data_IF_862439018996
#
_entry.id   IF_862439018996
#
_cell.length_a   1.000
_cell.length_b   1.000
_cell.length_c   1.000
_cell.angle_alpha   90.00
_cell.angle_beta   90.00
_cell.angle_gamma   90.00
#
_symmetry.space_group_name_H-M   'P 1'
#
loop_
_entity.id
_entity.type
_entity.pdbx_description
1 polymer ?
#
# COMPACT_ATOMS: atom_id res chain seq x y z
N UNK A 1 27.39 -22.13 4.42
CA UNK A 1 25.98 -22.14 4.56
C UNK A 1 24.97 -21.05 3.55
N UNK A 2 25.56 -19.76 3.02
CA UNK A 2 24.62 -19.45 2.16
C UNK A 2 24.88 -19.81 0.76
N UNK A 3 24.91 -20.53 0.41
CA UNK A 3 25.33 -20.87 -1.29
C UNK A 3 24.45 -22.35 -0.56
N UNK A 4 24.26 -23.23 0.43
CA UNK A 4 23.13 -24.43 0.66
C UNK A 4 21.71 -23.82 0.79
N UNK A 5 22.10 -22.72 1.36
CA UNK A 5 20.13 -21.61 1.47
C UNK A 5 19.75 -21.27 0.38
N UNK A 6 20.50 -20.53 -0.19
CA UNK A 6 20.26 -20.36 -1.61
C UNK A 6 19.77 -21.07 -2.69
N UNK A 7 20.51 -22.33 -2.46
CA UNK A 7 19.65 -23.78 -4.08
C UNK A 7 18.75 -24.41 -2.79
N UNK A 8 18.57 -24.56 -1.53
CA UNK A 8 17.28 -24.88 -1.15
C UNK A 8 15.89 -23.86 -1.54
N UNK A 9 16.04 -22.36 -1.16
CA UNK A 9 15.33 -21.63 -1.81
C UNK A 9 14.61 -21.42 -3.51
N UNK A 10 15.99 -21.72 -4.58
CA UNK A 10 15.78 -22.40 -5.45
C UNK A 10 14.43 -23.49 -5.94
N UNK A 11 15.40 -24.58 -5.07
CA UNK A 11 14.57 -25.73 -4.87
C UNK A 11 12.74 -25.54 -4.61
N UNK A 12 12.54 -24.46 -4.09
CA UNK A 12 11.64 -24.67 -3.22
C UNK A 12 10.62 -23.41 -4.31
N UNK A 13 11.19 -23.10 -5.23
CA UNK A 13 10.25 -21.81 -5.99
C UNK A 13 9.12 -22.44 -6.97
N UNK A 14 8.51 -21.95 -7.18
CA UNK A 14 7.42 -22.44 -8.50
C UNK A 14 7.51 -21.65 -9.11
N UNK A 15 8.51 -22.49 -10.10
CA UNK A 15 9.46 -22.49 -11.76
C UNK A 15 8.49 -21.44 -12.44
N UNK A 16 7.00 -22.71 -12.51
CA UNK A 16 6.17 -21.74 -13.57
C UNK A 16 5.83 -20.44 -13.11
N UNK A 17 5.33 -20.36 -12.15
CA UNK A 17 5.11 -18.90 -11.84
C UNK A 17 5.74 -17.83 -11.74
N UNK A 18 7.06 -18.19 -11.41
CA UNK A 18 7.99 -17.45 -11.65
C UNK A 18 9.01 -16.58 -12.78
N UNK A 19 8.77 -17.94 -13.83
CA UNK A 19 9.29 -17.87 -15.08
C UNK A 19 7.90 -16.97 -15.73
N UNK A 20 6.97 -17.22 -15.61
CA UNK A 20 5.74 -16.42 -16.51
C UNK A 20 5.54 -15.43 -15.99
N UNK A 21 5.58 -15.03 -14.77
CA UNK A 21 5.30 -13.84 -14.12
C UNK A 21 6.67 -12.79 -14.90
N UNK A 22 7.90 -13.24 -14.74
CA UNK A 22 9.20 -12.75 -15.05
C UNK A 22 8.89 -12.46 -16.73
N UNK A 23 8.40 -13.46 -17.26
CA UNK A 23 8.03 -13.54 -18.91
C UNK A 23 6.91 -12.09 -18.93
N UNK A 24 6.05 -12.21 -18.50
CA UNK A 24 5.09 -10.77 -19.12
C UNK A 24 5.52 -9.85 -18.75
N UNK A 25 6.64 -9.41 -17.10
CA UNK A 25 7.05 -8.31 -17.33
C UNK A 25 8.68 -7.93 -18.09
N UNK A 26 8.94 -8.73 -18.82
CA UNK A 26 9.73 -8.69 -19.71
C UNK A 26 9.54 -8.39 -20.70
N UNK A 27 8.49 -8.85 -21.41
CA UNK A 27 7.69 -8.81 -22.83
C UNK A 27 6.91 -7.20 -22.57
N UNK A 28 6.43 -6.86 -20.98
CA UNK A 28 5.96 -5.46 -21.41
C UNK A 28 6.89 -4.02 -21.35
N UNK A 29 8.14 -4.48 -20.63
CA UNK A 29 9.27 -3.53 -21.00
C UNK A 29 9.57 -3.19 -21.78
N UNK A 30 9.95 -4.39 -23.14
CA UNK A 30 9.95 -4.18 -23.93
C UNK A 30 9.15 -3.72 -25.09
N UNK A 31 8.04 -4.18 -24.46
CA UNK A 31 6.60 -3.43 -25.83
C UNK A 31 6.93 -1.96 -25.23
N UNK A 32 6.82 -1.58 -24.11
CA UNK A 32 7.18 0.08 -23.70
C UNK A 32 8.77 0.80 -24.23
N UNK A 33 9.26 0.01 -24.77
CA UNK A 33 10.23 0.19 -25.42
C UNK A 33 10.68 0.49 -26.47
N UNK A 34 9.49 -0.13 -27.31
CA UNK A 34 9.73 -0.71 -28.99
C UNK A 34 8.22 0.02 -29.28
N UNK A 35 7.35 -0.04 -28.83
CA UNK A 35 6.04 0.82 -29.10
C UNK A 35 5.39 1.26 -28.02
N UNK A 36 5.55 2.18 -27.39
CA UNK A 36 5.52 3.08 -26.24
C UNK A 36 3.94 3.86 -26.39
N UNK A 37 3.83 4.36 -27.25
CA UNK A 37 2.57 4.90 -27.49
C UNK A 37 0.93 3.83 -27.86
N UNK A 38 1.29 3.00 -28.70
CA UNK A 38 -0.10 1.60 -28.26
C UNK A 38 0.12 1.38 -26.80
N UNK A 39 1.77 0.82 -26.12
CA UNK A 39 1.07 0.25 -24.84
C UNK A 39 0.45 1.39 -24.02
N UNK A 40 0.91 2.87 -24.19
CA UNK A 40 0.13 3.80 -23.49
C UNK A 40 -1.35 3.78 -23.95
N UNK A 41 -1.69 3.70 -24.88
CA UNK A 41 -3.51 3.77 -25.52
C UNK A 41 -3.59 2.26 -24.67
N UNK A 42 -3.24 1.14 -24.66
CA UNK A 42 -3.67 -0.20 -24.40
C UNK A 42 -3.88 0.14 -23.11
N UNK A 43 -3.02 0.43 -21.99
CA UNK A 43 -2.96 0.80 -20.31
C UNK A 43 -4.08 2.08 -20.14
N UNK A 44 -4.63 2.67 -21.06
CA UNK A 44 -5.41 3.79 -20.31
C UNK A 44 -7.11 3.61 -20.75
N UNK A 45 -6.84 2.88 -21.99
CA UNK A 45 -7.76 2.17 -22.48
C UNK A 45 -8.85 1.01 -21.16
N UNK A 46 -7.80 0.02 -21.24
CA UNK A 46 -7.62 -0.66 -19.79
C UNK A 46 -7.97 -0.44 -18.70
N UNK A 47 -7.92 0.97 -18.07
CA UNK A 47 -7.83 1.39 -17.08
C UNK A 47 -9.45 1.89 -16.90
N UNK A 48 -9.18 2.85 -18.47
CA UNK A 48 -10.72 3.15 -18.25
C UNK A 48 -12.01 2.36 -18.30
N UNK A 49 -12.13 1.09 -18.95
CA UNK A 49 -12.89 -0.10 -19.06
C UNK A 49 -12.78 -0.74 -17.50
N UNK A 50 -12.04 -0.94 -16.95
CA UNK A 50 -12.03 -1.39 -15.51
C UNK A 50 -12.71 -0.45 -14.66
N UNK A 51 -12.30 0.76 -14.50
CA UNK A 51 -12.91 1.76 -13.78
C UNK A 51 -14.53 2.27 -14.11
N UNK A 52 -14.78 2.36 -15.34
CA UNK A 52 -16.26 3.19 -15.90
C UNK A 52 -17.10 1.08 -15.57
N UNK A 53 -16.68 -0.12 -15.64
CA UNK A 53 -17.97 -1.06 -15.90
C UNK A 53 -17.36 -1.90 -14.02
N UNK A 54 -16.31 -2.05 -13.84
CA UNK A 54 -16.20 -2.39 -12.42
C UNK A 54 -16.13 -1.69 -10.89
N UNK A 55 -15.56 -0.17 -11.63
CA UNK A 55 -15.40 0.66 -10.52
C UNK A 55 -16.50 0.33 -9.22
N UNK A 56 -17.46 -0.15 -9.22
CA UNK A 56 -18.55 -0.16 -8.25
C UNK A 56 -17.76 -1.41 -7.60
N UNK A 57 -17.25 -2.54 -7.79
CA UNK A 57 -16.44 -3.54 -7.16
C UNK A 57 -15.40 -2.84 -6.18
N UNK A 58 -14.66 -1.85 -6.27
CA UNK A 58 -13.66 -1.45 -5.95
C UNK A 58 -14.48 -0.81 -4.92
N UNK A 59 -15.78 -0.13 -4.71
CA UNK A 59 -16.00 0.35 -3.43
C UNK A 59 -17.02 -0.90 -2.71
N UNK A 60 -17.09 -1.94 -3.39
CA UNK A 60 -17.86 -3.12 -2.98
C UNK A 60 -16.94 -3.77 -1.89
N UNK A 61 -15.48 -3.96 -2.41
CA UNK A 61 -14.54 -4.49 -1.56
C UNK A 61 -14.21 -3.52 -0.22
N UNK A 62 -14.54 -1.79 -0.71
CA UNK A 62 -13.32 -1.04 0.52
C UNK A 62 -14.96 -1.70 1.41
N UNK A 63 -15.94 -1.60 1.30
CA UNK A 63 -16.75 -1.78 2.43
C UNK A 63 -17.51 -3.44 3.26
N UNK A 64 -16.31 -4.36 2.25
CA UNK A 64 -15.97 -5.07 2.68
C UNK A 64 -15.23 -5.53 3.70
N UNK A 65 -13.74 -5.16 3.15
CA UNK A 65 -12.64 -4.80 3.88
C UNK A 65 -13.15 -4.08 5.22
N UNK A 66 -13.66 -3.06 5.07
CA UNK A 66 -14.34 -2.31 6.50
C UNK A 66 -15.00 -3.02 7.43
N UNK A 67 -16.48 -3.57 6.95
CA UNK A 67 -16.77 -4.52 7.58
C UNK A 67 -16.23 -5.62 8.08
N UNK A 68 -15.60 -6.26 7.72
CA UNK A 68 -14.53 -7.03 7.99
C UNK A 68 -13.62 -6.98 9.34
N UNK A 69 -13.23 -5.77 9.12
CA UNK A 69 -12.26 -4.93 9.86
C UNK A 69 -13.17 -4.80 11.42
N UNK A 70 -14.32 -4.55 11.70
CA UNK A 70 -15.41 -4.00 12.79
C UNK A 70 -16.04 -5.51 13.36
N UNK A 71 -16.17 -6.50 12.46
CA UNK A 71 -16.52 -7.71 12.69
C UNK A 71 -15.34 -8.84 13.61
N UNK A 72 -14.25 -8.44 12.55
CA UNK A 72 -12.93 -9.62 13.62
C UNK A 72 -12.61 -8.72 15.29
N UNK A 73 -12.56 -7.26 14.86
CA UNK A 73 -12.48 -6.50 16.32
C UNK A 73 -13.10 -6.54 17.38
N UNK A 74 -14.90 -6.31 17.03
CA UNK A 74 -16.09 -6.62 18.22
C UNK A 74 -16.27 -7.85 18.35
N UNK A 75 -16.53 -8.68 17.21
CA UNK A 75 -16.46 -10.29 17.26
C UNK A 75 -16.00 -10.78 18.05
N UNK A 76 -16.16 -12.32 18.63
CA UNK A 76 -15.19 -13.62 19.18
C UNK A 76 -14.22 -13.57 18.49
N UNK A 77 -13.79 -13.40 17.58
CA UNK A 77 -12.39 -13.15 16.83
C UNK A 77 -11.13 -12.43 17.40
N UNK A 78 -11.54 -10.86 17.98
CA UNK A 78 -10.48 -10.61 18.48
C UNK A 78 -9.52 -10.68 19.65
N UNK A 79 -10.27 -11.80 20.13
CA UNK A 79 -9.64 -12.04 21.43
C UNK A 79 -7.86 -13.17 21.09
N UNK A 80 -7.92 -13.98 19.95
CA UNK A 80 -6.82 -14.77 18.83
C UNK A 80 -6.21 -13.73 18.78
N UNK A 81 -4.77 -14.77 19.50
CA UNK A 81 -3.61 -14.28 19.32
C UNK A 81 -3.18 -15.58 18.19
N UNK A 82 -2.09 -14.10 17.98
CA UNK A 82 -1.52 -15.21 16.13
C UNK A 82 -0.37 -15.87 17.15
N UNK A 83 -0.04 -17.12 17.13
CA UNK A 83 1.76 -17.38 17.88
C UNK A 83 1.31 -18.35 18.96
N UNK A 84 2.19 -18.42 19.87
CA UNK A 84 2.03 -19.19 21.27
C UNK A 84 1.51 -18.17 22.55
N UNK A 85 0.85 -18.99 23.30
CA UNK A 85 0.59 -17.87 24.58
C UNK A 85 1.56 -17.45 25.35
N UNK A 86 3.25 -17.97 25.25
CA UNK A 86 4.21 -17.74 25.65
C UNK A 86 4.76 -16.71 25.04
N UNK A 87 4.66 -16.43 23.68
CA UNK A 87 5.74 -15.99 22.81
C UNK A 87 5.62 -13.79 22.99
N UNK A 88 7.05 -14.05 23.04
CA UNK A 88 6.89 -12.31 23.38
C UNK A 88 7.23 -11.50 21.96
N UNK A 89 7.08 -10.03 22.22
CA UNK A 89 7.35 -9.66 21.39
C UNK A 89 9.16 -9.35 20.94
N UNK A 90 9.18 -9.03 19.37
CA UNK A 90 10.41 -9.49 19.40
C UNK A 90 10.75 -7.42 18.80
N UNK A 91 9.97 -6.63 18.83
CA UNK A 91 10.20 -5.14 18.19
C UNK A 91 8.85 -4.67 19.41
N UNK A 92 9.89 -3.91 20.08
CA UNK A 92 9.06 -2.25 20.73
C UNK A 92 7.81 -1.86 19.57
N UNK A 93 6.96 -1.69 20.55
CA UNK A 93 5.47 -1.30 19.62
C UNK A 93 5.90 0.07 18.90
N UNK A 94 6.98 0.84 18.89
CA UNK A 94 7.23 2.08 18.38
C UNK A 94 7.83 1.73 16.88
N UNK A 95 8.64 0.66 17.27
CA UNK A 95 9.41 0.34 15.96
C UNK A 95 8.61 -0.79 15.25
N UNK A 96 7.41 -1.45 15.69
CA UNK A 96 6.18 -2.29 15.23
C UNK A 96 5.65 -1.09 14.45
N UNK A 97 5.05 -0.59 15.02
CA UNK A 97 4.37 0.74 14.06
C UNK A 97 4.55 1.72 13.30
N UNK A 98 6.30 1.68 13.38
CA UNK A 98 7.09 2.77 12.12
C UNK A 98 7.62 1.49 10.93
N UNK A 99 7.46 0.11 11.25
CA UNK A 99 7.89 -0.55 10.48
C UNK A 99 6.38 -0.69 9.05
N UNK A 100 5.39 -0.75 10.05
CA UNK A 100 4.55 -0.60 9.55
C UNK A 100 3.49 0.44 8.54
N UNK A 101 3.91 1.68 9.66
CA UNK A 101 3.77 3.29 8.97
C UNK A 101 4.63 3.22 7.71
N UNK A 102 5.64 2.92 8.04
CA UNK A 102 6.85 2.95 6.62
C UNK A 102 6.68 2.29 5.53
N UNK A 103 5.77 0.85 5.95
CA UNK A 103 5.80 0.28 4.55
C UNK A 103 4.55 0.39 3.83
N UNK A 104 3.78 1.21 4.23
CA UNK A 104 2.57 1.82 3.40
C UNK A 104 2.62 3.16 3.09
N UNK A 105 3.60 4.55 3.83
CA UNK A 105 4.31 5.64 3.42
C UNK A 105 5.62 5.38 2.57
N UNK A 106 5.23 5.30 1.68
CA UNK A 106 6.51 5.48 -0.05
C UNK A 106 6.82 7.15 0.05
N UNK A 107 7.53 7.24 -0.92
CA UNK A 107 7.31 8.16 -1.80
C UNK A 107 6.60 9.23 -2.19
N UNK A 108 5.62 8.36 -2.76
CA UNK A 108 4.18 8.49 -2.96
C UNK A 108 3.77 9.84 -2.04
N UNK A 109 3.47 9.13 -1.14
CA UNK A 109 2.36 9.88 0.27
C UNK A 109 3.48 11.46 0.77
N UNK A 110 4.54 11.21 0.05
CA UNK A 110 4.96 12.54 0.06
C UNK A 110 4.78 13.31 -1.01
N UNK A 111 4.34 13.16 -2.17
CA UNK A 111 4.41 13.56 -3.39
C UNK A 111 3.06 14.13 -3.55
N UNK A 112 2.01 13.11 -3.07
CA UNK A 112 0.60 13.40 -3.04
C UNK A 112 0.12 13.92 -2.10
N UNK A 113 1.08 13.91 -0.72
CA UNK A 113 0.37 15.16 0.27
C UNK A 113 0.50 16.32 0.20
N UNK A 114 1.11 17.03 -1.05
CA UNK A 114 1.42 18.35 -1.83
C UNK A 114 0.59 18.21 -2.77
N UNK A 115 0.43 17.14 -3.66
CA UNK A 115 -0.22 17.68 -4.98
C UNK A 115 -1.91 17.38 -4.70
N UNK A 116 -2.20 16.29 -4.48
CA UNK A 116 -3.59 15.86 -3.74
C UNK A 116 -4.54 17.34 -3.88
N UNK A 117 -4.39 17.57 -2.33
CA UNK A 117 -5.17 18.50 -1.55
C UNK A 117 -5.57 20.09 -2.96
N UNK A 118 -4.28 20.42 -3.53
CA UNK A 118 -4.47 21.54 -4.66
C UNK A 118 -5.77 20.42 -6.23
N UNK A 119 -5.32 19.32 -6.46
CA UNK A 119 -6.19 18.83 -7.43
C UNK A 119 -7.64 18.51 -6.43
N UNK A 120 -7.89 18.00 -5.34
CA UNK A 120 -9.68 18.02 -4.85
C UNK A 120 -9.92 19.58 -4.50
N UNK A 121 -9.04 20.38 -4.24
CA UNK A 121 -10.32 22.09 -4.86
C UNK A 121 -9.89 22.33 -5.84
N UNK A 122 -9.78 21.83 -7.20
CA UNK A 122 -9.98 22.13 -8.70
C UNK A 122 -11.19 20.46 -8.85
N UNK A 123 -11.16 19.74 -8.64
CA UNK A 123 -11.52 18.80 -8.72
C UNK A 123 -12.83 18.28 -7.16
N UNK A 124 -13.29 18.81 -7.00
CA UNK A 124 -14.21 18.49 -5.68
C UNK A 124 -14.98 17.18 -5.73
N UNK A 125 -14.98 16.16 -4.20
CA UNK A 125 -16.57 15.13 -4.55
C UNK A 125 -17.49 15.82 -4.13
N UNK A 126 -18.65 15.03 -4.22
CA UNK A 126 -19.75 15.32 -4.10
C UNK A 126 -20.33 16.71 -4.44
N UNK A 127 -19.83 17.13 -5.65
CA UNK A 127 -20.46 18.28 -6.52
C UNK A 127 -20.06 20.08 -5.27
N UNK A 128 -19.55 20.03 -4.49
CA UNK A 128 -19.04 20.80 -4.04
C UNK A 128 -18.28 22.28 -5.12
N UNK A 129 -18.45 23.45 -4.58
CA UNK A 129 -18.07 24.45 -5.95
C UNK A 129 -16.14 24.75 -5.53
N UNK A 130 -15.88 23.79 -6.22
CA UNK A 130 -14.53 24.76 -6.82
C UNK A 130 -14.14 25.91 -5.50
N UNK A 131 -12.47 25.93 -5.42
CA UNK A 131 -12.10 26.78 -4.24
C UNK A 131 -12.96 27.65 -3.34
N UNK A 132 -14.14 26.87 -2.74
CA UNK A 132 -15.14 26.97 -1.63
C UNK A 132 -14.18 26.76 -0.70
N UNK A 133 -14.68 27.50 1.07
CA UNK A 133 -13.98 27.22 2.09
C UNK A 133 -14.26 25.28 2.31
N UNK A 134 -15.82 25.84 2.03
CA UNK A 134 -15.94 23.80 2.05
C UNK A 134 -15.21 22.83 1.48
N UNK A 135 -14.66 23.21 -0.09
CA UNK A 135 -13.78 22.70 -0.89
C UNK A 135 -12.32 22.14 -0.05
N UNK A 136 -11.94 23.33 0.48
CA UNK A 136 -10.68 22.99 1.37
C UNK A 136 -11.02 22.49 2.54
N UNK A 137 -11.76 22.05 3.41
CA UNK A 137 -12.34 21.65 4.42
C UNK A 137 -11.97 19.96 3.99
N UNK A 138 -13.11 19.96 2.47
CA UNK A 138 -13.04 18.86 2.01
C UNK A 138 -11.93 18.22 1.23
N UNK A 139 -10.91 18.75 1.03
CA UNK A 139 -9.68 18.67 0.06
C UNK A 139 -8.91 17.56 1.41
N UNK A 140 -8.79 18.76 2.33
CA UNK A 140 -7.77 18.34 3.67
C UNK A 140 -8.72 16.80 4.59
N UNK A 141 -9.54 16.66 4.03
CA UNK A 141 -10.49 15.24 4.68
C UNK A 141 -10.24 14.25 4.10
N UNK A 142 -10.50 13.90 2.48
CA UNK A 142 -10.27 13.31 1.61
C UNK A 142 -9.19 12.86 1.83
N UNK A 143 -8.01 13.75 1.76
CA UNK A 143 -6.53 13.02 2.21
C UNK A 143 -6.65 12.18 3.69
N UNK A 144 -7.36 12.17 4.49
CA UNK A 144 -7.30 11.47 5.61
C UNK A 144 -8.39 9.87 4.87
N UNK A 145 -9.26 10.18 4.22
CA UNK A 145 -9.84 8.97 3.53
C UNK A 145 -9.21 8.06 3.11
N UNK A 146 -8.17 8.63 2.54
CA UNK A 146 -7.49 7.76 0.75
C UNK A 146 -6.24 7.73 1.58
N UNK A 147 -5.26 8.12 2.77
CA UNK A 147 -4.44 7.13 2.88
C UNK A 147 -4.47 6.92 4.51
N UNK A 148 -5.92 6.75 5.61
CA UNK A 148 -5.93 6.79 6.42
C UNK A 148 -6.32 5.35 6.69
N UNK A 149 -7.76 5.66 7.98
CA UNK A 149 -8.20 4.17 8.27
C UNK A 149 -8.52 3.65 7.45
N UNK A 150 -9.97 3.60 6.38
CA UNK A 150 -10.41 3.43 5.68
C UNK A 150 -9.58 2.88 4.26
N UNK A 151 -8.20 2.98 4.05
CA UNK A 151 -7.62 2.94 3.13
C UNK A 151 -6.85 1.51 4.21
N UNK A 152 -6.37 1.87 4.83
CA UNK A 152 -5.61 0.34 5.44
C UNK A 152 -6.04 -0.55 6.11
N UNK A 153 -7.80 -0.86 5.61
CA UNK A 153 -8.89 -1.42 6.23
C UNK A 153 -8.59 -2.78 4.92
N UNK A 154 -8.14 -2.32 3.82
CA UNK A 154 -7.81 -3.07 2.48
C UNK A 154 -6.44 -4.04 2.63
N UNK A 155 -6.43 -3.72 3.91
CA UNK A 155 -4.72 -5.33 4.40
C UNK A 155 -5.51 -6.29 5.17
N UNK A 156 -6.36 -6.09 5.73
CA UNK A 156 -6.86 -7.17 6.60
C UNK A 156 -7.27 -8.43 6.01
N UNK A 157 -8.17 -8.51 5.19
CA UNK A 157 -8.32 -10.05 4.83
C UNK A 157 -7.19 -10.53 4.92
N UNK A 158 -6.03 -9.92 3.99
CA UNK A 158 -4.54 -10.99 3.71
C UNK A 158 -3.97 -11.15 4.93
N UNK A 159 -3.84 -10.36 5.48
CA UNK A 159 -3.29 -9.71 6.97
C UNK A 159 -4.01 -11.23 7.68
N UNK A 160 -5.22 -11.09 7.55
CA UNK A 160 -6.00 -12.48 8.69
C UNK A 160 -5.88 -13.55 8.39
N UNK A 161 -6.24 -13.92 6.50
CA UNK A 161 -5.68 -14.79 6.07
C UNK A 161 -4.54 -15.61 6.19
N UNK A 162 -3.16 -14.96 5.57
CA UNK A 162 -1.81 -15.49 5.65
C UNK A 162 -1.60 -15.74 7.20
N UNK A 163 -1.74 -14.82 8.40
CA UNK A 163 -1.67 -14.82 10.23
C UNK A 163 -2.38 -16.27 9.97
N UNK A 164 -3.23 -16.59 9.84
CA UNK A 164 -4.19 -17.99 10.63
C UNK A 164 -3.11 -19.13 9.49
N UNK A 165 -2.86 -19.00 8.15
CA UNK A 165 -2.48 -20.10 7.64
C UNK A 165 -0.58 -20.06 8.25
N UNK A 166 -0.18 -18.82 8.89
CA UNK A 166 1.04 -19.26 9.39
C UNK A 166 1.27 -19.95 10.65
N UNK A 167 0.09 -19.42 11.76
CA UNK A 167 0.24 -19.33 13.11
C UNK A 167 -1.30 -20.38 13.73
N UNK A 168 -2.01 -20.53 12.86
CA UNK A 168 -2.88 -21.17 13.34
C UNK A 168 -2.45 -22.67 13.15
N UNK A 169 -2.60 -23.08 11.41
CA UNK A 169 -2.13 -24.06 10.44
C UNK A 169 -1.01 -24.60 10.65
N UNK A 170 -0.13 -23.39 10.94
CA UNK A 170 1.11 -23.87 11.05
C UNK A 170 2.00 -24.63 9.59
N UNK A 171 1.36 -23.41 8.83
CA UNK A 171 2.22 -23.64 7.26
C UNK A 171 2.96 -23.00 7.06
N UNK A 172 4.35 -23.08 6.07
CA UNK A 172 5.09 -22.16 5.82
C UNK A 172 4.93 -21.28 4.08
N UNK A 173 3.52 -21.91 3.83
CA UNK A 173 3.76 -21.37 2.56
C UNK A 173 2.33 -19.89 2.92
N UNK A 174 3.55 -18.50 2.35
CA UNK A 174 2.61 -17.30 2.58
C UNK A 174 2.10 -16.88 1.24
N UNK A 175 1.93 -17.96 0.26
CA UNK A 175 1.28 -17.51 -0.67
C UNK A 175 -0.63 -16.91 -1.20
N UNK A 176 -1.02 -16.22 -2.05
CA UNK A 176 -2.49 -15.64 -1.31
C UNK A 176 -2.79 -16.99 -1.86
N UNK A 177 -2.53 -17.79 -3.30
CA UNK A 177 -3.49 -19.33 -3.73
C UNK A 177 -3.63 -20.14 -2.36
N UNK A 178 -2.39 -20.19 -1.33
CA UNK A 178 -2.04 -21.11 0.02
C UNK A 178 -3.17 -21.02 0.75
N UNK A 179 -3.54 -19.82 0.78
CA UNK A 179 -4.70 -19.27 2.04
C UNK A 179 -6.10 -19.43 1.51
N UNK A 180 -6.13 -20.35 0.24
CA UNK A 180 -7.82 -20.49 0.10
C UNK A 180 -7.41 -22.37 -0.17
N UNK A 181 -6.75 -22.77 0.34
CA UNK A 181 -6.66 -24.37 0.90
C UNK A 181 -7.65 -25.01 1.04
N UNK A 182 -7.90 -24.14 2.94
CA UNK A 182 -8.81 -24.55 3.88
C UNK A 182 -10.22 -24.59 3.27
N UNK A 183 -10.39 -23.60 2.16
CA UNK A 183 -11.81 -23.81 1.66
C UNK A 183 -12.14 -24.76 0.53
N UNK A 184 -10.58 -24.56 -0.62
CA UNK A 184 -10.70 -25.32 -1.61
C UNK A 184 -10.23 -26.68 -2.07
N UNK A 185 -9.29 -27.19 -1.15
CA UNK A 185 -8.32 -28.38 -0.63
C UNK A 185 -6.51 -28.34 -0.94
N UNK A 186 -6.37 -28.52 -0.20
CA UNK A 186 -4.75 -28.61 -0.53
C UNK A 186 -4.42 -28.39 -2.40
N UNK A 187 -5.03 -29.37 -3.19
CA UNK A 187 -4.86 -29.02 -4.51
C UNK A 187 -5.18 -28.31 -5.01
N UNK A 188 -5.61 -26.97 -4.50
CA UNK A 188 -6.17 -26.21 -5.25
C UNK A 188 -4.66 -24.90 -5.54
N UNK A 189 -3.83 -24.86 -4.81
CA UNK A 189 -3.17 -24.25 -4.99
C UNK A 189 -2.02 -24.33 -6.11
N UNK A 190 -1.63 -25.69 -6.42
CA UNK A 190 -0.89 -26.51 -7.52
C UNK A 190 -1.96 -26.67 -8.56
N UNK A 191 -3.17 -26.30 -8.68
CA UNK A 191 -4.28 -25.84 -9.94
C UNK A 191 -4.10 -24.95 -10.84
N UNK A 192 -4.71 -24.96 -11.99
CA UNK A 192 -4.65 -23.57 -12.99
C UNK A 192 -4.93 -22.56 -12.13
N UNK A 193 -5.87 -22.46 -11.68
CA UNK A 193 -6.38 -20.80 -10.75
C UNK A 193 -5.49 -20.72 -9.60
N UNK A 194 -5.36 -21.71 -8.67
CA UNK A 194 -4.25 -21.07 -7.92
C UNK A 194 -3.11 -20.34 -8.56
N UNK A 195 -2.23 -20.84 -9.57
CA UNK A 195 -1.42 -20.46 -10.33
C UNK A 195 -1.54 -19.17 -11.12
N UNK A 196 -3.11 -18.69 -11.70
CA UNK A 196 -3.34 -17.72 -12.29
C UNK A 196 -3.12 -16.63 -11.04
N UNK A 197 -3.65 -16.75 -10.14
CA UNK A 197 -3.90 -16.13 -8.63
C UNK A 197 -2.47 -15.68 -8.37
N UNK A 198 -1.39 -16.55 -8.26
CA UNK A 198 0.25 -16.55 -7.83
C UNK A 198 0.87 -15.31 -9.08
N UNK A 199 0.42 -15.95 -10.24
CA UNK A 199 1.35 -15.19 -11.15
C UNK A 199 0.38 -13.33 -10.98
N UNK A 200 -0.87 -13.15 -11.13
CA UNK A 200 -1.60 -12.02 -10.69
C UNK A 200 -1.10 -11.25 -10.17
N UNK A 201 -0.88 -11.88 -8.62
CA UNK A 201 -0.17 -11.56 -7.73
C UNK A 201 0.95 -11.00 -7.23
N UNK A 202 1.81 -11.97 -8.54
CA UNK A 202 3.71 -11.40 -8.81
C UNK A 202 3.82 -10.32 -9.16
N UNK A 203 2.89 -10.05 -10.77
CA UNK A 203 2.69 -8.96 -11.42
C UNK A 203 1.90 -7.87 -10.89
N UNK A 204 1.13 -8.02 -9.95
CA UNK A 204 0.60 -6.47 -9.23
C UNK A 204 1.74 -6.09 -8.16
N UNK A 205 2.16 -6.53 -7.43
CA UNK A 205 3.81 -6.58 -7.06
C UNK A 205 4.30 -5.70 -7.65
N UNK A 206 4.99 -6.24 -8.21
CA UNK A 206 6.11 -5.52 -9.54
C UNK A 206 5.65 -4.23 -9.94
N UNK A 207 4.19 -4.34 -10.96
CA UNK A 207 3.45 -2.92 -10.89
C UNK A 207 3.50 -1.79 -10.36
N UNK A 208 2.74 -2.45 -8.80
CA UNK A 208 2.57 -1.13 -7.67
C UNK A 208 4.41 -0.75 -7.43
N UNK A 209 4.89 -1.12 -6.95
CA UNK A 209 6.33 -0.99 -7.09
C UNK A 209 7.27 -0.15 -8.31
N UNK A 210 7.02 -0.48 -9.54
CA UNK A 210 7.37 0.60 -10.58
C UNK A 210 6.93 1.30 -10.34
N UNK A 211 5.22 1.65 -10.06
CA UNK A 211 4.55 3.12 -10.11
C UNK A 211 5.54 3.76 -9.45
N UNK A 212 5.18 3.07 -7.74
CA UNK A 212 6.21 4.17 -6.89
C UNK A 212 7.59 4.48 -6.92
N UNK A 213 8.05 3.90 -7.72
CA UNK A 213 9.72 4.51 -8.20
C UNK A 213 9.50 5.37 -9.56
N UNK A 214 8.41 4.99 -10.14
CA UNK A 214 8.19 5.86 -11.43
C UNK A 214 7.83 7.38 -11.15
N UNK A 215 6.60 7.44 -10.09
CA UNK A 215 6.63 8.49 -9.09
C UNK A 215 7.86 9.50 -8.40
N UNK A 216 8.31 8.46 -7.88
CA UNK A 216 9.58 9.05 -6.80
C UNK A 216 10.72 9.64 -7.40
N UNK A 217 10.94 8.51 -8.19
CA UNK A 217 12.42 9.21 -9.14
C UNK A 217 12.54 9.99 -9.68
N UNK A 218 11.93 10.61 -10.17
CA UNK A 218 11.53 12.02 -11.23
C UNK A 218 11.57 13.38 -10.37
N UNK A 219 10.81 13.01 -9.44
CA UNK A 219 10.60 14.53 -8.30
C UNK A 219 11.64 14.60 -7.08
N UNK A 220 12.21 13.14 -7.09
CA UNK A 220 13.51 13.26 -6.34
C UNK A 220 14.79 13.74 -6.80
N UNK A 221 14.60 13.28 -8.08
CA UNK A 221 15.66 14.13 -9.09
C UNK A 221 15.42 15.46 -9.82
N UNK A 222 13.99 16.13 -9.59
CA UNK A 222 13.92 17.48 -9.55
C UNK A 222 14.26 17.99 -8.31
N UNK A 223 14.31 17.74 -7.06
CA UNK A 223 14.54 18.14 -5.77
C UNK A 223 16.35 18.72 -5.44
N UNK A 224 16.66 17.61 -5.94
CA UNK A 224 17.98 17.64 -6.18
C UNK A 224 18.52 18.91 -6.84
N UNK A 225 18.12 18.49 -8.29
CA UNK A 225 18.34 19.80 -9.24
C UNK A 225 18.42 21.05 -8.98
N UNK A 226 17.07 21.34 -7.86
CA UNK A 226 16.42 22.58 -7.64
C UNK A 226 17.94 23.02 -6.51
N UNK A 227 18.14 22.09 -5.80
CA UNK A 227 18.93 22.16 -4.44
C UNK A 227 20.39 22.30 -4.84
N UNK A 228 20.66 21.34 -5.62
CA UNK A 228 22.06 21.48 -6.20
C UNK A 228 22.37 22.50 -7.35
N UNK A 229 21.62 23.01 -7.86
CA UNK A 229 21.48 23.55 -8.87
C UNK A 229 22.41 22.96 -10.47
N UNK A 230 22.03 21.77 -10.48
CA UNK A 230 22.47 20.99 -11.60
C UNK A 230 21.23 20.55 -12.17
N UNK A 231 21.64 20.32 -13.74
CA UNK A 231 20.82 20.10 -14.29
C UNK A 231 19.76 18.74 -14.08
N UNK A 232 18.49 18.47 -14.31
CA UNK A 232 17.22 17.69 -14.43
C UNK A 232 17.79 16.99 -15.60
N UNK A 233 17.14 15.66 -15.24
CA UNK A 233 17.52 14.60 -16.70
C UNK A 233 17.61 13.00 -16.30
N UNK A 234 17.45 12.30 -17.24
CA UNK A 234 17.62 10.76 -17.18
C UNK A 234 19.01 10.37 -16.73
N UNK A 235 19.90 10.86 -16.65
CA UNK A 235 21.20 10.89 -16.45
C UNK A 235 21.18 10.82 -14.15
N UNK A 236 20.43 12.02 -13.86
CA UNK A 236 20.19 12.35 -12.46
C UNK A 236 19.23 11.29 -12.17
N UNK A 237 18.25 11.32 -13.04
CA UNK A 237 17.20 9.71 -12.32
C UNK A 237 17.92 8.56 -12.22
N UNK A 238 18.54 8.55 -12.91
CA UNK A 238 19.42 6.89 -13.35
C UNK A 238 20.12 6.92 -11.88
N UNK A 239 21.27 7.94 -11.42
CA UNK A 239 21.91 7.95 -10.39
C UNK A 239 20.76 7.75 -8.83
N UNK A 240 19.96 8.47 -9.15
CA UNK A 240 18.76 8.61 -7.85
C UNK A 240 18.38 7.38 -7.95
N UNK A 241 18.31 6.35 -9.04
CA UNK A 241 17.32 4.71 -9.23
C UNK A 241 18.37 3.94 -8.48
N UNK A 242 19.74 4.00 -9.02
CA UNK A 242 21.00 3.45 -8.35
C UNK A 242 21.14 4.13 -6.69
N UNK A 243 21.00 4.83 -6.25
CA UNK A 243 21.56 5.06 -5.32
C UNK A 243 20.18 4.06 -4.16
N UNK A 244 18.92 4.52 -4.50
CA UNK A 244 18.32 3.63 -3.83
C UNK A 244 18.18 2.66 -3.94
N UNK A 245 18.39 1.62 -4.79
CA UNK A 245 18.33 0.60 -5.45
C UNK A 245 19.64 0.00 -4.06
N UNK A 246 20.68 0.60 -3.91
CA UNK A 246 21.85 -0.03 -3.18
C UNK A 246 21.57 0.47 -1.73
N UNK A 247 20.36 1.24 -1.25
CA UNK A 247 19.76 1.34 -0.22
C UNK A 247 19.27 0.05 0.22
N UNK A 248 18.32 -0.01 -0.39
CA UNK A 248 17.16 -1.15 -0.38
C UNK A 248 17.77 -2.43 -0.62
N UNK A 249 18.77 -2.72 -1.64
CA UNK A 249 19.44 -3.68 -1.52
C UNK A 249 20.17 -4.14 -0.14
N UNK A 250 20.95 -3.32 0.01
CA UNK A 250 22.03 -3.27 1.53
C UNK A 250 20.78 -3.61 2.67
N UNK A 251 19.68 -2.88 3.00
CA UNK A 251 18.76 -2.79 3.91
C UNK A 251 18.05 -4.58 3.98
N UNK A 252 17.80 -5.57 2.95
CA UNK A 252 17.04 -6.36 2.28
C UNK A 252 18.25 -7.39 2.68
N UNK A 253 19.31 -7.17 2.04
CA UNK A 253 20.36 -8.19 2.43
C UNK A 253 20.64 -8.24 3.80
N UNK A 254 20.66 -6.90 4.84
CA UNK A 254 21.14 -7.26 6.26
C UNK A 254 20.07 -7.67 6.68
N UNK A 255 18.65 -7.91 6.44
CA UNK A 255 17.61 -8.88 7.06
C UNK A 255 16.32 -7.76 7.67
N UNK A 256 15.38 -8.00 8.18
CA UNK A 256 14.02 -7.41 8.87
C UNK A 256 14.91 -6.51 10.19
N UNK A 257 15.63 -7.29 10.97
CA UNK A 257 16.00 -6.72 12.35
C UNK A 257 17.32 -5.59 12.11
N UNK A 258 17.87 -5.86 11.32
CA UNK A 258 19.63 -5.25 11.06
C UNK A 258 19.77 -4.03 9.93
N UNK A 259 18.73 -4.52 9.05
CA UNK A 259 18.12 -3.84 7.69
C UNK A 259 16.84 -2.58 7.77
N UNK A 260 16.46 -3.48 7.45
CA UNK A 260 14.41 -2.86 7.21
C UNK A 260 14.65 -2.26 8.50
N UNK A 261 14.29 -2.61 9.75
CA UNK A 261 14.18 -1.62 11.31
C UNK A 261 14.70 -0.72 11.55
N UNK A 262 16.31 -0.87 11.28
CA UNK A 262 17.22 0.42 11.23
C UNK A 262 16.88 1.43 10.24
N UNK A 263 16.32 1.49 8.99
CA UNK A 263 16.07 1.69 7.81
C UNK A 263 14.78 2.89 8.10
N UNK A 264 14.17 2.03 9.15
CA UNK A 264 12.69 2.71 9.19
C UNK A 264 13.08 3.37 10.28
N UNK A 265 13.69 3.43 11.25
CA UNK A 265 13.71 3.96 12.52
C UNK A 265 14.31 4.97 12.10
N UNK A 266 15.18 5.56 11.23
CA UNK A 266 15.87 6.32 10.38
C UNK A 266 14.95 7.29 10.05
N UNK A 267 13.96 6.57 8.94
CA UNK A 267 12.92 7.46 7.96
C UNK A 267 11.72 8.24 9.20
N UNK A 268 11.33 7.21 10.01
CA UNK A 268 10.85 7.95 11.40
C UNK A 268 10.94 9.37 12.00
N UNK A 269 12.49 9.05 12.42
CA UNK A 269 13.29 10.67 13.11
C UNK A 269 13.00 11.45 11.77
N UNK A 270 13.15 11.38 11.07
CA UNK A 270 13.48 12.40 9.72
C UNK A 270 12.05 13.12 9.47
N UNK A 271 10.86 12.33 9.36
CA UNK A 271 9.63 12.64 9.30
C UNK A 271 9.48 13.10 10.83
N UNK A 272 9.56 12.72 11.84
CA UNK A 272 9.10 14.01 13.16
C UNK A 272 9.91 14.98 13.06
N UNK A 273 11.21 15.41 12.52
CA UNK A 273 11.85 16.36 12.42
C UNK A 273 11.48 17.29 11.54
N UNK A 274 10.90 16.93 10.53
CA UNK A 274 9.96 17.45 9.68
C UNK A 274 8.94 18.10 9.85
N UNK A 275 8.20 17.10 10.51
CA UNK A 275 6.73 17.45 10.75
C UNK A 275 7.15 18.50 12.16
N UNK A 276 7.81 18.23 12.88
CA UNK A 276 8.38 19.66 13.68
C UNK A 276 8.80 21.05 13.07
N UNK A 277 9.55 20.83 11.88
CA UNK A 277 10.05 22.50 11.20
C UNK A 277 8.00 22.70 11.07
N UNK A 278 7.91 22.24 9.93
CA UNK A 278 6.47 22.51 9.48
C UNK A 278 5.53 23.02 10.66
N UNK A 279 5.40 22.49 11.73
CA UNK A 279 4.87 22.96 12.83
C UNK A 279 5.18 24.24 13.70
N UNK A 280 6.64 24.55 13.51
CA UNK A 280 7.25 25.87 13.89
C UNK A 280 6.82 26.90 12.99
N UNK A 281 6.47 26.43 11.45
CA UNK A 281 6.24 27.32 10.46
C UNK A 281 4.82 27.60 10.12
N UNK A 282 4.31 27.00 10.49
CA UNK A 282 2.52 26.95 9.98
C UNK A 282 1.36 27.28 11.57
N UNK A 283 2.02 27.46 12.37
CA UNK A 283 1.39 27.24 13.93
C UNK A 283 0.84 26.28 14.36
N UNK A 284 1.43 25.02 15.30
CA UNK A 284 0.74 24.19 15.90
C UNK A 284 -0.61 24.08 15.73
N UNK A 285 -1.29 25.34 16.71
CA UNK A 285 -2.58 25.97 16.84
C UNK A 285 -3.61 25.40 15.65
N UNK A 286 -2.92 26.02 14.50
CA UNK A 286 -3.59 26.12 13.73
C UNK A 286 -3.81 24.34 12.71
N UNK A 287 -2.27 23.99 12.46
CA UNK A 287 -2.24 22.43 12.55
C UNK A 287 -3.96 21.74 13.31
N UNK A 288 -3.53 21.68 14.54
CA UNK A 288 -5.07 21.37 15.37
C UNK A 288 -6.19 21.62 14.98
N UNK A 289 -6.38 22.91 14.98
CA UNK A 289 -7.56 23.52 14.32
C UNK A 289 -8.15 22.48 12.73
N UNK A 290 -7.05 22.59 12.33
CA UNK A 290 -7.31 21.70 11.00
C UNK A 290 -7.77 20.59 10.82
N UNK A 291 -6.76 19.60 11.90
CA UNK A 291 -6.94 18.12 11.56
C UNK A 291 -8.46 17.67 12.93
N UNK A 292 -8.75 18.39 13.76
CA UNK A 292 -10.12 18.42 14.45
C UNK A 292 -11.25 18.63 13.71
N UNK A 293 -11.48 19.62 12.63
CA UNK A 293 -12.17 20.18 11.78
C UNK A 293 -12.61 18.72 11.06
N UNK A 294 -11.20 18.48 10.04
CA UNK A 294 -11.17 17.26 9.78
C UNK A 294 -11.45 15.92 9.69
N UNK A 295 -11.18 15.44 11.24
CA UNK A 295 -11.74 14.38 12.00
C UNK A 295 -13.39 14.22 11.87
N UNK A 296 -13.82 15.39 12.50
CA UNK A 296 -15.03 15.95 12.89
C UNK A 296 -15.94 15.56 11.24
N UNK A 297 -15.68 16.06 10.30
CA UNK A 297 -16.13 15.62 8.97
C UNK A 297 -15.85 14.44 8.14
N UNK A 298 -14.63 13.87 8.32
CA UNK A 298 -14.62 12.50 8.31
C UNK A 298 -15.74 11.30 9.16
N UNK A 299 -15.60 11.98 10.52
CA UNK A 299 -16.37 10.97 11.22
C UNK A 299 -17.88 11.00 10.88
N UNK A 300 -18.44 12.23 10.56
CA UNK A 300 -19.75 12.65 9.67
C UNK A 300 -20.33 12.16 8.63
N UNK A 301 -19.07 11.88 7.59
CA UNK A 301 -19.47 11.28 6.26
C UNK A 301 -18.69 10.34 5.92
N UNK A 302 -18.05 9.62 6.78
CA UNK A 302 -17.50 8.21 6.43
C UNK A 302 -18.71 7.42 5.82
N UNK A 303 -20.00 7.10 6.15
CA UNK A 303 -20.84 6.36 5.74
C UNK A 303 -21.12 6.76 4.33
N UNK A 304 -21.36 8.08 4.01
CA UNK A 304 -21.50 8.82 2.57
C UNK A 304 -20.47 8.23 1.82
N UNK A 305 -19.06 8.59 2.15
CA UNK A 305 -18.02 8.11 1.27
C UNK A 305 -17.43 7.14 0.68
N UNK A 306 -17.97 5.91 1.97
CA UNK A 306 -17.10 4.58 1.38
C UNK A 306 -18.42 4.01 0.60
N UNK A 307 -19.58 3.99 0.58
CA UNK A 307 -20.65 3.65 -0.50
C UNK A 307 -20.18 4.99 -1.68
N UNK A 308 -20.14 6.13 -1.34
CA UNK A 308 -19.80 6.79 -3.04
C UNK A 308 -19.95 6.53 -4.38
N UNK A 309 -20.31 6.25 -5.17
CA UNK A 309 -20.08 6.10 -6.76
C UNK A 309 -20.47 7.10 -7.90
N UNK A 310 -20.80 8.25 -6.80
CA UNK A 310 -21.18 9.20 -7.80
C UNK A 310 -21.92 8.95 -9.24
N UNK A 311 -23.35 8.10 -8.83
CA UNK A 311 -23.87 7.67 -10.29
C UNK A 311 -24.88 8.49 -11.22
N UNK A 312 -25.35 9.83 -10.65
CA UNK A 312 -25.83 10.56 -11.00
C UNK A 312 -24.97 12.11 -11.92
N UNK A 313 -23.66 12.00 -10.87
CA UNK A 313 -22.85 13.13 -11.12
C UNK A 313 -21.80 12.99 -12.68
N UNK A 314 -21.20 14.43 -12.94
CA UNK A 314 -20.80 14.54 -13.91
C UNK A 314 -19.18 14.48 -14.27
N UNK A 315 -18.85 14.54 -11.94
CA UNK A 315 -17.31 14.65 -11.98
C UNK A 315 -16.68 13.48 -11.76
N UNK A 316 -15.54 13.45 -12.41
CA UNK A 316 -14.46 12.31 -12.35
C UNK A 316 -14.15 11.86 -11.18
N UNK A 317 -14.03 12.65 -9.88
CA UNK A 317 -13.91 12.59 -8.80
C UNK A 317 -13.55 11.24 -8.32
N UNK A 318 -14.61 10.61 -7.96
CA UNK A 318 -14.78 9.52 -7.30
C UNK A 318 -13.71 8.09 -8.31
N UNK A 319 -14.00 8.38 -9.72
CA UNK A 319 -13.06 7.49 -10.70
C UNK A 319 -11.66 8.11 -10.75
N UNK A 320 -11.48 8.98 -10.63
CA UNK A 320 -9.94 9.52 -10.62
C UNK A 320 -9.19 9.41 -9.07
N UNK A 321 -9.48 9.23 -8.47
CA UNK A 321 -9.40 9.21 -6.97
C UNK A 321 -9.39 8.20 -6.22
N UNK A 322 -11.06 7.72 -5.68
CA UNK A 322 -11.00 7.00 -4.93
C UNK A 322 -11.14 5.62 -5.80
N UNK A 323 -11.72 5.12 -6.36
CA UNK A 323 -11.85 4.17 -7.24
C UNK A 323 -9.55 3.72 -7.55
N UNK A 324 -9.44 4.89 -8.23
CA UNK A 324 -7.46 4.96 -8.08
C UNK A 324 -7.04 4.17 -7.60
N UNK A 325 -7.16 5.06 -6.01
CA UNK A 325 -6.61 4.46 -4.53
C UNK A 325 -7.00 3.08 -4.16
N UNK A 326 -8.35 2.92 -4.59
CA UNK A 326 -8.59 1.43 -3.86
C UNK A 326 -8.41 0.19 -4.60
N UNK A 327 -7.62 0.32 -5.86
CA UNK A 327 -6.99 -0.28 -7.05
C UNK A 327 -5.66 -0.32 -6.82
N UNK A 328 -5.17 1.00 -5.92
CA UNK A 328 -3.66 0.88 -5.92
C UNK A 328 -3.50 0.08 -4.32
N UNK A 329 -4.05 0.23 -3.21
CA UNK A 329 -4.47 -0.48 -2.17
C UNK A 329 -4.05 -1.45 -2.07
N UNK A 330 -5.31 -2.55 -3.08
CA UNK A 330 -5.29 -3.78 -3.33
C UNK A 330 -4.28 -4.33 -4.28
N UNK A 331 -3.40 -3.61 -4.83
CA UNK A 331 -1.88 -3.92 -5.52
C UNK A 331 -0.74 -4.12 -4.59
N UNK A 332 -1.50 -3.69 -3.51
CA UNK A 332 0.09 -3.70 -2.11
C UNK A 332 -0.73 -4.61 -1.73
N UNK A 333 -1.79 -5.10 -1.43
CA UNK A 333 -2.37 -5.74 -0.30
C UNK A 333 -1.61 -7.17 -0.33
N UNK A 334 -1.33 -8.06 -1.02
CA UNK A 334 -0.19 -9.30 -0.96
C UNK A 334 0.91 -9.25 -0.15
N UNK A 335 1.72 -8.23 -0.61
CA UNK A 335 2.95 -8.06 -0.25
C UNK A 335 2.54 -7.04 1.52
N UNK A 336 1.50 -6.41 1.46
CA UNK A 336 1.54 -6.11 2.96
C UNK A 336 0.90 -7.21 3.55
N UNK A 337 -0.06 -7.49 3.20
CA UNK A 337 -0.66 -9.16 4.02
C UNK A 337 0.46 -9.73 4.85
N UNK A 338 1.55 -10.39 3.92
CA UNK A 338 2.94 -11.33 3.92
C UNK A 338 3.55 -10.29 4.76
N UNK A 339 4.05 -9.08 4.97
CA UNK A 339 4.70 -8.19 5.94
C UNK A 339 3.85 -8.05 7.62
N UNK A 340 2.70 -7.26 7.07
CA UNK A 340 2.20 -7.38 8.34
C UNK A 340 1.78 -8.93 9.24
N UNK A 341 1.46 -9.55 8.25
CA UNK A 341 1.38 -11.09 8.89
C UNK A 341 2.87 -11.57 9.78
N UNK A 342 3.29 -11.39 8.72
CA UNK A 342 5.47 -12.41 9.76
C UNK A 342 5.85 -10.97 10.79
N UNK A 343 5.46 -9.83 11.04
CA UNK A 343 5.56 -9.00 11.90
C UNK A 343 5.13 -9.30 13.27
N UNK A 344 3.68 -9.73 12.53
CA UNK A 344 2.58 -9.86 13.87
C UNK A 344 2.91 -11.20 15.13
N UNK A 345 3.88 -11.83 14.64
CA UNK A 345 4.62 -12.86 15.34
C UNK A 345 5.64 -12.14 17.14
N UNK A 346 5.81 -10.58 16.78
CA UNK A 346 6.71 -10.34 17.65
C UNK A 346 5.98 -9.45 18.34
N UNK A 347 4.67 -9.04 18.59
CA UNK A 347 3.61 -8.19 18.96
C UNK A 347 2.99 -8.97 20.79
N UNK A 348 3.26 -8.49 21.47
CA UNK A 348 3.11 -9.33 23.29
C UNK A 348 1.81 -9.02 24.13
N UNK A 349 1.41 -8.50 22.99
CA UNK A 349 -0.66 -8.11 23.68
C UNK A 349 -1.32 -9.57 23.16
N UNK A 350 -2.51 -10.08 23.99
CA UNK A 350 -3.59 -10.65 23.10
C UNK A 350 -3.91 -9.64 22.39
N UNK A 351 -4.16 -10.31 20.53
CA UNK A 351 -4.49 -9.59 19.27
C UNK A 351 -5.87 -8.97 19.80
N UNK A 352 -6.40 -8.20 20.27
CA UNK A 352 -7.45 -7.14 19.58
C UNK A 352 -6.47 -6.21 18.39
N UNK A 353 -7.12 -6.93 17.22
CA UNK A 353 -6.43 -6.38 16.22
C UNK A 353 -6.17 -5.07 16.35
N UNK A 354 -4.97 -5.02 16.81
CA UNK A 354 -4.35 -3.46 16.87
C UNK A 354 -3.56 -3.42 15.63
N UNK A 355 -4.22 -3.64 14.69
CA UNK A 355 -3.86 -3.70 13.36
C UNK A 355 -3.56 -2.38 12.81
N UNK A 356 -4.37 -0.99 13.50
CA UNK A 356 -4.98 0.11 13.14
C UNK A 356 -4.81 0.89 14.38
N UNK A 357 -3.85 0.82 14.98
CA UNK A 357 -3.92 2.19 16.56
C UNK A 357 -2.17 2.61 16.01
#
# INVERSE_FOLDING_TARGET
MKKLEIRKALEQMDKKVYFTSLAIVVLMVLALIFIPNTVKIAIESTFNVCINHFGWMYILVSVFCFGLFFYLYFGKYGNIKFGSPDDKPRFSTFSWAAMIFTSGAGSSTVILGFAEPIYYLKNTPFHIKAMSTQAYEYAHMYGQFHWGFSAWAFYIPAVTAIGYMLYVRKTRDVKLSGTLTPIFGEKFKDGIIGKIIDIVVVFGIIASITTSLGLGVPVMSKLISSVLHIKDGLSLQIAVYLIWFMIFGWSVFRGLEKGIKKLTDVNMLIIFMFLGVVGVLVSISKIFEMELNSIGLYLQNLPRMIFYTDPFGNQNFVHDWTMFYWGWWLSFLPIMGIFIALSLIHISEPTRLQLIS
#
